data_IF_849566048667
#
_entry.id   IF_849566048667
#
_cell.length_a   1.000
_cell.length_b   1.000
_cell.length_c   1.000
_cell.angle_alpha   90.00
_cell.angle_beta   90.00
_cell.angle_gamma   90.00
#
_symmetry.space_group_name_H-M   'P 1'
#
loop_
_entity.id
_entity.type
_entity.pdbx_description
1 polymer ?
#
# COMPACT_ATOMS: atom_id res chain seq x y z
N UNK A 1 28.30 -70.38 -2.86
CA UNK A 1 27.63 -71.06 -2.71
C UNK A 1 26.88 -71.10 -0.73
N UNK A 2 26.14 -71.17 -0.20
CA UNK A 2 25.18 -71.54 0.91
C UNK A 2 25.83 -71.18 1.68
N UNK A 3 25.32 -70.42 2.87
CA UNK A 3 25.21 -70.03 4.47
C UNK A 3 26.00 -71.12 4.84
N UNK A 4 25.87 -70.01 6.13
CA UNK A 4 26.99 -70.73 7.74
C UNK A 4 25.95 -69.52 8.39
N UNK A 5 25.13 -70.11 9.29
CA UNK A 5 23.80 -69.54 10.68
C UNK A 5 25.38 -68.70 11.40
N UNK A 6 24.69 -67.46 11.91
CA UNK A 6 24.46 -67.62 13.80
C UNK A 6 24.60 -66.51 13.94
N UNK A 7 23.79 -66.37 15.47
CA UNK A 7 22.43 -66.53 15.74
C UNK A 7 21.50 -65.17 15.96
N UNK A 8 20.39 -65.29 16.52
CA UNK A 8 19.74 -64.39 17.28
C UNK A 8 20.32 -63.70 18.72
N UNK A 9 20.38 -62.27 18.69
CA UNK A 9 20.43 -61.48 19.89
C UNK A 9 19.12 -60.87 20.09
N UNK A 10 18.30 -61.41 21.14
CA UNK A 10 17.40 -60.71 22.18
C UNK A 10 17.46 -59.42 22.24
N UNK A 11 16.78 -58.42 21.59
CA UNK A 11 16.44 -57.18 22.35
C UNK A 11 14.65 -56.46 21.64
N UNK A 12 14.27 -56.74 23.39
CA UNK A 12 13.65 -56.06 23.94
C UNK A 12 12.28 -55.56 22.91
N UNK A 13 10.78 -55.52 23.18
CA UNK A 13 9.72 -55.10 22.11
C UNK A 13 10.15 -53.31 22.48
N UNK A 14 10.16 -53.13 21.73
CA UNK A 14 10.21 -51.23 21.15
C UNK A 14 8.86 -50.86 21.90
N UNK A 15 9.86 -50.08 22.78
CA UNK A 15 8.83 -48.87 24.09
C UNK A 15 7.78 -48.24 23.25
N UNK A 16 6.96 -48.05 22.70
CA UNK A 16 6.27 -46.96 22.43
C UNK A 16 6.69 -45.56 22.77
N UNK A 17 6.93 -44.28 22.59
CA UNK A 17 7.28 -42.92 22.87
C UNK A 17 6.26 -42.23 24.14
N UNK A 18 5.88 -42.30 24.70
CA UNK A 18 4.67 -41.36 25.70
C UNK A 18 4.07 -40.16 24.59
N UNK A 19 3.12 -40.71 24.66
CA UNK A 19 2.10 -39.66 23.72
C UNK A 19 2.29 -38.03 24.41
N UNK A 20 2.65 -37.36 23.44
CA UNK A 20 3.03 -36.13 23.99
C UNK A 20 2.00 -35.09 23.72
N UNK A 21 1.42 -34.79 24.53
CA UNK A 21 0.89 -33.91 25.13
C UNK A 21 0.53 -32.89 23.91
N UNK A 22 -0.84 -32.87 23.08
CA UNK A 22 -0.37 -32.15 21.97
C UNK A 22 -1.25 -30.96 22.26
N UNK A 23 0.16 -30.09 22.68
CA UNK A 23 -0.25 -28.68 22.80
C UNK A 23 -0.69 -28.25 21.52
N UNK A 24 -2.03 -27.63 21.25
CA UNK A 24 -2.15 -26.79 20.35
C UNK A 24 -1.16 -25.55 19.62
N UNK A 25 -0.90 -25.38 18.87
CA UNK A 25 0.03 -24.15 18.31
C UNK A 25 -0.43 -22.73 18.88
N UNK A 26 -0.11 -22.45 19.78
CA UNK A 26 -0.24 -20.79 20.87
C UNK A 26 -1.16 -19.87 19.72
N UNK A 27 -0.85 -19.57 18.20
CA UNK A 27 -2.04 -18.43 17.57
C UNK A 27 -3.19 -19.08 17.31
N UNK A 28 -3.24 -20.16 17.97
CA UNK A 28 -5.23 -20.35 18.05
C UNK A 28 -6.13 -19.69 18.99
N UNK A 29 -5.11 -19.29 19.83
CA UNK A 29 -5.82 -18.25 20.78
C UNK A 29 -6.27 -17.03 20.58
N UNK A 30 -5.48 -16.38 19.72
CA UNK A 30 -5.82 -14.91 19.59
C UNK A 30 -6.78 -14.25 18.50
N UNK A 31 -8.00 -15.58 18.07
CA UNK A 31 -8.72 -15.31 17.53
C UNK A 31 -10.04 -15.13 18.08
N UNK A 32 -9.78 -14.95 19.38
CA UNK A 32 -11.47 -14.90 20.28
C UNK A 32 -10.96 -13.98 21.37
N UNK A 33 -11.02 -12.94 20.77
CA UNK A 33 -10.52 -11.53 21.91
C UNK A 33 -11.73 -11.62 22.55
N UNK A 34 -12.09 -11.57 23.77
CA UNK A 34 -13.52 -11.15 24.28
C UNK A 34 -13.87 -9.58 24.19
N UNK A 35 -14.89 -9.00 23.63
CA UNK A 35 -14.87 -7.74 23.73
C UNK A 35 -15.46 -7.32 25.28
N UNK A 36 -14.83 -5.68 25.73
CA UNK A 36 -14.82 -5.25 27.04
C UNK A 36 -16.18 -4.38 26.53
N UNK A 37 -17.47 -5.12 27.34
CA UNK A 37 -18.32 -3.92 26.86
C UNK A 37 -18.50 -2.41 27.39
N UNK A 38 -17.49 -2.02 28.30
CA UNK A 38 -17.29 -0.84 28.87
C UNK A 38 -16.41 0.13 27.61
N UNK A 39 -16.56 0.55 26.31
CA UNK A 39 -16.38 2.08 25.87
C UNK A 39 -16.69 1.81 24.46
N UNK A 40 -18.04 1.81 24.05
CA UNK A 40 -18.71 1.77 22.70
C UNK A 40 -19.06 3.13 22.44
N UNK A 41 -17.56 3.80 22.07
CA UNK A 41 -18.09 5.34 21.22
C UNK A 41 -18.31 4.37 19.79
N UNK A 42 -19.61 4.47 19.83
CA UNK A 42 -19.89 3.39 18.47
C UNK A 42 -19.91 4.16 17.07
N UNK A 43 -18.14 3.89 16.46
CA UNK A 43 -17.92 3.83 15.30
C UNK A 43 -18.84 3.02 14.27
N UNK A 44 -19.53 4.08 13.46
CA UNK A 44 -19.93 3.03 12.44
C UNK A 44 -19.16 2.56 11.69
N UNK A 45 -19.24 0.99 11.23
CA UNK A 45 -18.96 -0.06 10.75
C UNK A 45 -18.96 0.61 9.20
N UNK A 46 -19.91 1.36 8.96
CA UNK A 46 -20.18 1.82 7.34
C UNK A 46 -19.11 3.10 7.21
N UNK A 47 -17.63 3.13 6.98
CA UNK A 47 -17.14 4.21 6.19
C UNK A 47 -17.23 4.33 4.83
N UNK A 48 -17.44 5.58 4.07
CA UNK A 48 -17.62 6.51 2.88
C UNK A 48 -15.79 6.43 2.37
N UNK A 49 -15.09 6.35 1.45
CA UNK A 49 -13.94 6.37 0.94
C UNK A 49 -14.24 7.47 -0.31
N UNK A 50 -13.57 8.01 0.10
CA UNK A 50 -13.63 9.33 -1.53
C UNK A 50 -12.22 9.40 -1.76
N UNK A 51 -12.03 10.32 -3.04
CA UNK A 51 -10.68 10.49 -3.75
C UNK A 51 -10.16 12.17 -2.87
N UNK A 52 -9.01 12.16 -2.43
CA UNK A 52 -8.59 13.43 -1.92
C UNK A 52 -9.08 14.83 -2.90
N UNK A 53 -9.61 15.55 -2.43
CA UNK A 53 -9.38 16.61 -3.19
C UNK A 53 -8.24 17.62 -3.20
N UNK A 54 -7.70 16.79 -3.91
CA UNK A 54 -6.61 17.76 -4.73
C UNK A 54 -7.10 18.62 -5.76
N UNK A 55 -6.76 19.85 -5.71
CA UNK A 55 -7.24 21.15 -5.87
C UNK A 55 -6.57 21.08 -7.70
N UNK A 56 -6.95 20.67 -8.66
CA UNK A 56 -7.17 20.44 -9.69
C UNK A 56 -5.10 20.42 -10.04
N UNK A 57 -4.57 20.19 -9.49
CA UNK A 57 -3.35 19.57 -9.42
C UNK A 57 -2.91 18.09 -10.24
N UNK A 58 -2.51 17.57 -10.79
CA UNK A 58 -1.75 16.36 -11.36
C UNK A 58 -0.82 16.31 -10.29
N UNK A 59 -0.93 15.22 -9.25
CA UNK A 59 0.06 14.41 -8.21
C UNK A 59 1.05 13.96 -8.65
N UNK A 60 2.36 14.39 -8.37
CA UNK A 60 3.84 14.02 -8.82
C UNK A 60 3.92 13.13 -7.85
N UNK A 61 4.06 12.00 -8.62
CA UNK A 61 4.45 10.73 -6.95
C UNK A 61 3.96 9.16 -8.18
N UNK A 62 3.97 8.37 -7.03
CA UNK A 62 3.53 6.90 -7.54
C UNK A 62 2.15 6.26 -7.24
N UNK A 63 1.77 5.75 -7.55
CA UNK A 63 0.45 4.69 -7.55
C UNK A 63 0.60 3.85 -6.62
N UNK A 64 -0.58 4.06 -5.54
CA UNK A 64 -0.07 3.26 -4.00
C UNK A 64 -0.40 1.41 -4.28
N UNK A 65 -0.37 0.85 -5.86
CA UNK A 65 -0.11 -0.15 -5.44
C UNK A 65 1.11 -0.58 -6.14
N UNK A 66 1.55 0.25 -6.85
CA UNK A 66 3.03 0.40 -7.38
C UNK A 66 4.41 -0.60 -6.40
N UNK A 67 5.18 -1.35 -7.30
CA UNK A 67 5.92 -1.53 -6.89
C UNK A 67 7.19 -0.50 -6.18
N UNK A 68 7.00 0.40 -6.42
CA UNK A 68 7.72 2.00 -5.97
C UNK A 68 7.50 2.03 -4.46
N UNK A 69 5.81 1.81 -3.95
CA UNK A 69 5.09 2.03 -2.71
C UNK A 69 5.52 1.11 -1.66
N UNK A 70 5.17 -0.43 -2.42
CA UNK A 70 6.16 -1.52 -1.80
C UNK A 70 7.26 -1.83 -1.19
N UNK A 71 8.01 -0.86 -2.26
CA UNK A 71 9.65 -1.30 -1.46
C UNK A 71 10.27 -0.18 -1.01
N UNK A 72 9.89 1.25 -0.58
CA UNK A 72 10.44 2.35 -0.08
C UNK A 72 9.07 2.39 0.98
N UNK A 73 8.01 2.66 0.72
CA UNK A 73 7.06 3.24 1.70
C UNK A 73 6.95 2.33 2.64
N UNK A 74 6.79 1.01 2.36
CA UNK A 74 6.02 -0.32 3.63
C UNK A 74 6.87 -0.26 4.91
N UNK A 75 8.16 0.10 4.73
CA UNK A 75 8.80 -0.33 6.15
C UNK A 75 8.37 1.21 6.75
N UNK A 76 7.77 1.85 6.12
CA UNK A 76 7.55 3.21 7.02
C UNK A 76 5.95 3.62 7.26
N UNK A 77 4.78 3.03 6.40
CA UNK A 77 3.94 3.15 6.80
C UNK A 77 3.45 1.42 7.78
N UNK A 78 4.30 0.61 7.45
CA UNK A 78 3.94 -1.05 7.56
C UNK A 78 3.17 -1.54 6.63
N UNK A 79 3.09 -2.70 6.86
CA UNK A 79 1.93 -3.66 5.87
C UNK A 79 0.63 -3.47 6.35
N UNK A 80 0.08 -3.04 7.11
CA UNK A 80 -1.39 -3.20 6.93
C UNK A 80 -1.60 -2.23 7.05
N UNK A 81 -1.32 -0.96 7.13
CA UNK A 81 -1.49 0.55 6.33
C UNK A 81 -1.44 0.86 4.72
N UNK A 82 0.03 0.04 4.23
CA UNK A 82 0.25 -0.40 3.08
C UNK A 82 -0.70 -1.18 1.92
N UNK A 83 -1.33 -2.42 2.75
CA UNK A 83 -2.50 -2.83 1.99
C UNK A 83 -3.76 -2.37 2.38
N UNK A 84 -4.30 -1.44 3.15
CA UNK A 84 -5.19 -0.99 3.53
C UNK A 84 -5.17 0.27 1.76
N UNK A 85 -4.52 1.00 2.07
CA UNK A 85 -4.15 2.13 1.16
C UNK A 85 -4.62 1.46 -0.36
N UNK A 86 -4.09 0.56 -0.68
CA UNK A 86 -3.67 -0.28 -2.00
C UNK A 86 -5.69 -0.62 -2.26
N UNK A 87 -6.09 -1.37 -1.07
CA UNK A 87 -7.47 -1.28 -1.14
C UNK A 87 -8.29 -0.21 -1.51
N UNK A 88 -8.39 0.69 -1.04
CA UNK A 88 -8.62 1.92 -1.27
C UNK A 88 -8.59 2.79 -2.47
N UNK A 89 -7.57 2.74 -2.90
CA UNK A 89 -7.12 2.93 -4.51
C UNK A 89 -7.57 2.04 -5.67
N UNK A 90 -7.59 1.17 -5.30
CA UNK A 90 -8.50 0.22 -6.22
C UNK A 90 -10.43 0.44 -6.16
N UNK A 91 -10.61 0.52 -4.85
CA UNK A 91 -11.98 0.96 -4.98
C UNK A 91 -12.13 2.44 -5.41
N UNK A 92 -11.37 3.67 -5.43
CA UNK A 92 -11.04 4.41 -6.40
C UNK A 92 -10.82 4.62 -7.60
N UNK A 93 -10.17 3.56 -8.22
CA UNK A 93 -10.18 3.59 -9.37
C UNK A 93 -11.18 2.90 -10.44
N UNK A 94 -12.31 1.79 -9.40
CA UNK A 94 -13.63 1.64 -9.69
C UNK A 94 -14.95 2.49 -9.37
N UNK A 95 -14.80 2.89 -8.51
CA UNK A 95 -15.41 3.94 -8.51
C UNK A 95 -15.18 6.11 -8.10
N UNK A 96 -14.98 6.28 -9.11
CA UNK A 96 -14.14 7.58 -8.80
C UNK A 96 -14.93 8.81 -8.36
N UNK A 97 -16.48 8.39 -8.09
CA UNK A 97 -17.07 9.45 -6.84
C UNK A 97 -16.99 9.12 -5.27
N UNK A 98 -15.94 7.92 -5.13
CA UNK A 98 -15.68 7.48 -4.07
C UNK A 98 -17.38 6.12 -4.05
N UNK A 99 -16.77 5.14 -3.15
CA UNK A 99 -17.37 4.41 -2.35
C UNK A 99 -18.04 4.11 -1.10
N UNK A 100 -18.49 3.01 -0.27
CA UNK A 100 -18.68 2.97 0.72
C UNK A 100 -18.23 1.25 1.39
N UNK A 101 -17.45 1.03 1.89
CA UNK A 101 -16.93 -0.16 2.74
C UNK A 101 -17.88 -0.82 4.18
N UNK A 102 -17.90 -1.77 4.60
CA UNK A 102 -17.96 -1.93 6.13
C UNK A 102 -16.44 -2.12 6.29
N UNK A 103 -16.03 -1.57 7.14
CA UNK A 103 -14.25 -1.75 7.94
C UNK A 103 -14.49 -2.51 8.65
N UNK A 104 -15.20 -3.51 9.48
CA UNK A 104 -15.03 -4.90 10.20
C UNK A 104 -15.51 -5.77 8.69
N UNK A 105 -15.53 -6.01 7.62
CA UNK A 105 -15.65 -7.09 6.54
C UNK A 105 -14.07 -6.56 6.03
N UNK A 106 -13.78 -5.44 5.81
CA UNK A 106 -12.33 -4.89 4.83
C UNK A 106 -11.15 -5.47 6.41
N UNK A 107 -11.32 -4.91 7.36
CA UNK A 107 -10.43 -5.62 7.88
C UNK A 107 -10.35 -7.21 8.17
N UNK A 108 -10.92 -7.78 8.46
CA UNK A 108 -11.22 -9.46 8.35
C UNK A 108 -10.49 -9.59 7.24
N UNK A 109 -10.52 -9.27 6.09
CA UNK A 109 -10.41 -9.41 4.73
C UNK A 109 -8.66 -8.51 4.24
N UNK A 110 -8.34 -7.91 5.27
CA UNK A 110 -7.04 -7.98 6.11
C UNK A 110 -6.20 -8.36 6.53
N UNK A 111 -6.93 -9.13 7.51
CA UNK A 111 -6.12 -9.93 9.14
C UNK A 111 -5.95 -9.31 9.86
N UNK A 112 -6.21 -7.86 9.88
CA UNK A 112 -6.62 -6.83 10.78
C UNK A 112 -7.61 -7.32 12.41
N UNK A 113 -8.30 -8.44 12.29
CA UNK A 113 -9.49 -8.39 13.36
C UNK A 113 -10.85 -7.65 12.97
N UNK A 114 -11.67 -7.89 13.85
CA UNK A 114 -13.48 -7.15 13.92
C UNK A 114 -12.77 -6.09 14.88
N UNK A 115 -12.27 -5.48 15.93
CA UNK A 115 -12.35 -4.38 16.29
C UNK A 115 -11.76 -3.33 15.91
N UNK A 116 -13.19 -2.21 15.76
CA UNK A 116 -12.80 -0.73 15.42
C UNK A 116 -12.48 0.44 16.98
N UNK A 117 -11.82 -0.37 17.88
CA UNK A 117 -12.05 0.51 19.14
C UNK A 117 -10.42 1.30 18.42
N UNK A 118 -10.25 2.31 19.47
CA UNK A 118 -9.59 3.43 19.17
C UNK A 118 -7.92 3.00 19.11
N UNK A 119 -7.55 1.24 19.62
CA UNK A 119 -6.03 1.10 19.19
C UNK A 119 -6.23 -0.06 18.90
N UNK A 120 -7.08 -0.48 18.03
CA UNK A 120 -7.16 -1.28 16.84
C UNK A 120 -6.08 -1.22 16.08
N UNK A 121 -6.09 -2.43 15.19
CA UNK A 121 -4.91 -2.62 13.84
C UNK A 121 -5.61 -2.39 13.00
N UNK A 122 -7.11 -1.94 12.68
CA UNK A 122 -7.86 -1.14 12.12
C UNK A 122 -7.51 0.13 12.06
N UNK A 123 -7.73 1.14 13.05
CA UNK A 123 -7.67 2.17 13.51
C UNK A 123 -6.68 2.88 13.35
N UNK A 124 -5.45 1.94 14.33
CA UNK A 124 -3.96 2.65 13.99
C UNK A 124 -3.55 2.45 12.39
N UNK A 125 -3.87 1.81 11.62
CA UNK A 125 -3.80 1.43 10.29
C UNK A 125 -4.03 2.52 9.61
N UNK A 126 -5.64 3.54 9.78
CA UNK A 126 -6.18 4.31 9.18
C UNK A 126 -5.38 5.53 9.94
N UNK A 127 -5.14 5.88 11.07
CA UNK A 127 -4.25 6.84 11.57
C UNK A 127 -2.74 6.95 11.22
N UNK A 128 -2.25 6.12 10.71
CA UNK A 128 -1.16 5.90 9.82
C UNK A 128 -0.97 6.34 9.07
N UNK A 129 -1.51 6.33 7.74
CA UNK A 129 -2.16 7.06 6.86
C UNK A 129 -2.40 8.21 6.98
N UNK A 130 -3.12 8.30 7.83
CA UNK A 130 -3.37 10.54 8.63
C UNK A 130 -2.00 10.78 8.70
N UNK A 131 -1.41 10.26 9.10
CA UNK A 131 0.23 10.58 9.82
C UNK A 131 1.14 11.01 8.41
N UNK A 132 0.70 9.88 7.60
CA UNK A 132 1.51 10.15 6.50
C UNK A 132 1.02 11.02 5.49
N UNK A 133 0.17 11.85 5.95
CA UNK A 133 -0.83 12.54 4.60
C UNK A 133 -1.47 11.92 3.59
N UNK A 134 -1.44 10.39 3.85
CA UNK A 134 -2.35 9.43 2.77
C UNK A 134 -3.44 8.93 3.03
N UNK A 135 -4.04 10.02 3.78
CA UNK A 135 -5.71 10.00 4.30
C UNK A 135 -6.11 10.58 5.50
N UNK A 136 -7.30 11.83 5.29
CA UNK A 136 -7.63 12.35 6.14
C UNK A 136 -9.26 11.91 6.13
N UNK A 137 -9.25 11.80 7.46
CA UNK A 137 -10.82 12.20 8.16
C UNK A 137 -11.46 13.47 8.41
N UNK A 138 -12.10 13.22 7.05
CA UNK A 138 -13.65 14.26 6.66
C UNK A 138 -14.51 14.24 8.02
N UNK A 139 -14.61 13.11 8.27
CA UNK A 139 -15.96 12.88 9.41
C UNK A 139 -15.70 11.53 9.81
N UNK A 140 -16.17 11.37 10.96
CA UNK A 140 -16.26 10.23 11.32
C UNK A 140 -16.78 8.75 10.54
N UNK A 141 -17.47 9.27 9.78
CA UNK A 141 -17.92 8.08 8.89
C UNK A 141 -17.28 7.94 7.38
N UNK A 142 -16.31 9.07 6.97
CA UNK A 142 -16.08 10.01 6.16
C UNK A 142 -14.50 9.90 5.67
N UNK A 143 -13.76 9.59 4.77
CA UNK A 143 -11.87 9.86 4.77
C UNK A 143 -11.79 9.66 3.29
N UNK A 144 -10.95 10.82 3.11
CA UNK A 144 -10.51 11.21 2.05
C UNK A 144 -9.15 10.62 1.90
N UNK A 145 -8.55 9.75 0.69
CA UNK A 145 -7.55 9.07 0.51
C UNK A 145 -6.75 9.47 -0.88
N UNK A 146 -5.80 9.61 -0.98
CA UNK A 146 -4.95 9.55 -1.75
C UNK A 146 -4.43 8.35 -2.44
N UNK A 147 -4.52 8.68 -4.11
CA UNK A 147 -4.68 7.37 -4.61
C UNK A 147 -2.72 7.33 -5.55
N UNK A 148 -2.00 8.61 -4.92
CA UNK A 148 -0.65 9.09 -5.80
C UNK A 148 0.31 9.11 -4.29
N UNK A 149 1.14 8.17 -4.23
CA UNK A 149 1.68 8.89 -3.01
C UNK A 149 3.41 9.10 -3.38
N UNK A 150 3.56 10.41 -2.81
CA UNK A 150 5.02 11.37 -2.76
C UNK A 150 5.98 10.25 -2.92
N UNK A 151 7.47 10.64 -4.05
CA UNK A 151 8.51 9.97 -3.70
C UNK A 151 9.08 10.51 -2.63
N UNK A 152 9.52 9.66 -1.66
CA UNK A 152 10.48 9.95 -0.27
C UNK A 152 11.18 11.17 -0.57
N UNK A 153 11.28 11.45 0.63
CA UNK A 153 12.22 13.11 0.66
C UNK A 153 12.97 11.92 1.10
N UNK A 154 14.69 12.62 1.18
CA UNK A 154 15.99 12.27 1.75
C UNK A 154 16.18 11.83 3.30
N UNK A 155 15.17 12.79 4.07
CA UNK A 155 15.39 12.39 5.55
C UNK A 155 14.19 11.41 5.86
N UNK A 156 13.14 10.98 5.29
CA UNK A 156 12.54 9.71 4.99
C UNK A 156 13.31 8.28 4.76
N UNK A 157 14.11 8.84 3.32
CA UNK A 157 14.97 7.88 2.96
C UNK A 157 16.23 6.86 3.99
N UNK A 158 16.65 8.36 4.67
CA UNK A 158 17.77 7.77 5.32
C UNK A 158 17.39 7.25 6.51
N UNK A 159 16.23 6.97 6.88
CA UNK A 159 15.77 5.49 7.61
C UNK A 159 15.63 4.31 7.36
N UNK A 160 15.84 4.13 6.26
CA UNK A 160 15.86 2.50 5.37
C UNK A 160 17.19 2.31 5.50
N UNK A 161 17.30 0.78 5.29
CA UNK A 161 18.51 0.16 5.50
C UNK A 161 19.33 1.05 3.97
N UNK A 162 20.67 0.78 3.83
CA UNK A 162 21.48 1.42 2.90
C UNK A 162 21.18 0.63 1.53
N UNK A 163 20.80 -0.57 1.80
CA UNK A 163 20.99 -1.15 0.73
C UNK A 163 19.42 -0.85 0.03
N UNK A 164 18.57 -0.52 0.06
CA UNK A 164 17.40 -0.21 -0.16
C UNK A 164 17.36 1.55 -0.85
N UNK A 165 18.30 2.35 0.13
CA UNK A 165 18.47 4.05 -0.21
C UNK A 165 19.32 3.92 -1.28
N UNK A 166 20.33 2.97 -1.60
CA UNK A 166 21.23 3.19 -2.79
C UNK A 166 20.06 2.73 -4.51
N UNK A 167 19.19 1.37 -4.03
CA UNK A 167 18.30 1.37 -4.60
C UNK A 167 17.66 2.18 -5.14
N UNK A 168 17.02 2.99 -4.41
CA UNK A 168 15.97 4.24 -4.73
C UNK A 168 16.77 5.51 -5.78
N UNK A 169 17.85 5.85 -4.83
CA UNK A 169 18.91 6.62 -6.19
C UNK A 169 18.95 6.25 -7.62
N UNK A 170 19.47 4.70 -7.59
CA UNK A 170 19.19 4.21 -8.74
C UNK A 170 18.39 4.17 -9.79
N UNK A 171 16.78 4.07 -8.81
CA UNK A 171 15.94 4.04 -9.83
C UNK A 171 15.50 5.14 -10.27
N UNK A 172 15.50 6.59 -9.54
CA UNK A 172 15.51 7.71 -9.92
C UNK A 172 16.45 8.24 -10.87
N UNK A 173 17.67 8.01 -10.65
CA UNK A 173 18.85 8.30 -11.86
C UNK A 173 17.89 7.63 -13.17
N UNK A 174 17.45 6.60 -12.68
CA UNK A 174 16.77 5.83 -14.64
C UNK A 174 15.83 6.61 -14.80
N UNK A 175 15.16 7.04 -13.88
CA UNK A 175 13.82 7.78 -14.78
C UNK A 175 13.95 9.07 -14.89
N UNK A 176 15.10 9.76 -14.52
CA UNK A 176 16.01 11.10 -15.26
C UNK A 176 16.20 10.94 -16.42
N UNK A 177 16.64 9.53 -17.03
CA UNK A 177 17.31 9.63 -17.78
C UNK A 177 16.34 8.32 -19.00
N UNK A 178 15.22 8.42 -18.74
CA UNK A 178 14.55 7.99 -19.70
C UNK A 178 14.19 9.25 -21.00
N UNK A 179 14.49 8.95 -21.81
CA UNK A 179 14.51 9.64 -23.71
C UNK A 179 12.86 9.58 -23.46
N UNK A 180 12.19 8.63 -23.40
CA UNK A 180 10.85 8.52 -23.99
C UNK A 180 9.60 9.32 -23.00
N UNK A 181 10.45 9.38 -21.53
CA UNK A 181 9.73 10.40 -19.91
C UNK A 181 9.88 11.65 -20.47
N UNK A 182 11.09 11.75 -20.73
CA UNK A 182 10.99 12.95 -21.53
C UNK A 182 10.90 14.00 -22.65
N UNK A 183 11.18 13.11 -23.89
CA UNK A 183 10.05 13.59 -24.48
C UNK A 183 8.49 14.12 -24.28
N UNK A 184 7.95 13.25 -23.31
CA UNK A 184 6.84 13.03 -23.28
C UNK A 184 6.35 14.62 -22.18
N UNK A 185 7.23 14.68 -21.15
CA UNK A 185 7.50 16.23 -20.58
C UNK A 185 7.45 17.38 -21.13
N UNK A 186 8.95 16.90 -21.76
CA UNK A 186 8.38 18.83 -22.80
C UNK A 186 7.35 18.52 -23.93
N UNK A 187 6.94 17.42 -24.39
CA UNK A 187 5.71 17.97 -25.38
C UNK A 187 3.92 18.23 -24.09
N UNK A 188 4.22 17.96 -23.21
CA UNK A 188 3.23 18.37 -22.10
C UNK A 188 3.41 19.76 -21.65
N UNK A 189 4.89 19.85 -21.26
CA UNK A 189 4.84 21.53 -20.82
C UNK A 189 4.89 22.17 -22.14
N UNK A 190 4.64 22.29 -23.57
CA UNK A 190 4.35 22.98 -24.30
C UNK A 190 2.86 23.25 -24.93
N UNK A 191 1.73 21.64 -24.27
CA UNK A 191 0.67 21.74 -24.32
C UNK A 191 -0.01 22.87 -22.95
N UNK A 192 0.54 22.51 -21.90
CA UNK A 192 0.30 23.32 -20.89
C UNK A 192 0.56 24.90 -20.83
N UNK A 193 1.90 25.27 -21.45
CA UNK A 193 2.01 26.64 -21.91
C UNK A 193 1.22 27.22 -23.12
N UNK A 194 0.41 26.27 -23.83
CA UNK A 194 -0.71 26.95 -25.19
C UNK A 194 -2.06 26.49 -24.14
N UNK A 195 -2.32 26.44 -22.80
CA UNK A 195 -3.40 26.69 -21.94
C UNK A 195 -4.45 26.02 -21.81
N UNK A 196 -3.89 24.46 -22.21
CA UNK A 196 -4.82 23.03 -22.13
C UNK A 196 -4.60 22.61 -20.75
N UNK A 197 -6.15 22.29 -20.47
CA UNK A 197 -6.05 21.16 -19.40
C UNK A 197 -5.65 20.04 -19.53
N UNK A 198 -5.48 19.85 -17.68
CA UNK A 198 -4.50 18.45 -17.73
C UNK A 198 -5.07 17.01 -18.27
N UNK A 199 -6.25 16.92 -18.33
CA UNK A 199 -6.86 16.06 -19.06
C UNK A 199 -6.79 15.56 -20.37
N UNK A 200 -6.96 16.87 -20.75
CA UNK A 200 -7.05 17.10 -22.52
C UNK A 200 -4.91 17.13 -23.04
N UNK A 201 -4.16 17.72 -22.27
CA UNK A 201 -3.07 16.93 -22.25
C UNK A 201 -2.76 15.34 -22.38
N UNK A 202 -2.99 14.65 -20.96
CA UNK A 202 -2.67 13.26 -21.22
C UNK A 202 -3.21 12.36 -22.41
N UNK A 203 -4.45 13.56 -22.54
CA UNK A 203 -5.12 12.18 -23.52
C UNK A 203 -4.32 12.50 -25.07
N UNK A 204 -3.75 13.54 -25.42
CA UNK A 204 -3.21 14.17 -26.39
C UNK A 204 -1.95 13.47 -26.60
N UNK A 205 -1.07 13.13 -25.27
CA UNK A 205 0.29 12.27 -24.99
C UNK A 205 -0.46 11.23 -25.67
N UNK A 206 -1.42 10.17 -24.79
CA UNK A 206 -1.45 9.04 -25.82
C UNK A 206 -2.10 8.74 -27.35
N UNK A 207 -2.88 9.94 -27.92
CA UNK A 207 -3.16 9.99 -29.31
C UNK A 207 -1.64 9.94 -29.81
N UNK A 208 -0.81 10.81 -29.10
CA UNK A 208 0.57 10.65 -30.06
C UNK A 208 1.41 9.31 -29.66
N UNK A 209 1.01 8.61 -29.13
CA UNK A 209 1.75 7.06 -28.57
C UNK A 209 2.23 6.70 -27.40
N UNK A 210 2.25 7.84 -26.39
CA UNK A 210 3.05 7.32 -25.40
C UNK A 210 2.11 6.78 -24.69
N UNK A 211 2.50 5.77 -23.85
CA UNK A 211 1.93 4.72 -22.38
C UNK A 211 1.25 5.54 -21.91
N UNK A 212 -0.70 4.68 -21.55
CA UNK A 212 -0.69 6.01 -20.35
C UNK A 212 -0.16 6.33 -18.89
N UNK A 213 0.65 5.65 -18.55
CA UNK A 213 1.37 5.38 -17.77
C UNK A 213 2.61 6.99 -17.56
N UNK A 214 3.30 6.92 -18.95
CA UNK A 214 3.88 8.07 -19.40
C UNK A 214 3.55 8.97 -19.50
N UNK A 215 2.58 9.39 -20.13
CA UNK A 215 1.76 10.53 -20.46
C UNK A 215 1.15 11.02 -19.12
N UNK A 216 0.43 10.62 -18.44
CA UNK A 216 -0.06 10.57 -16.68
C UNK A 216 0.98 11.06 -16.31
N UNK A 217 2.46 10.62 -15.95
CA UNK A 217 3.73 11.01 -15.22
C UNK A 217 3.83 12.29 -16.19
N UNK A 218 4.21 12.54 -17.28
CA UNK A 218 5.01 13.70 -17.98
C UNK A 218 3.41 15.09 -17.97
N UNK A 219 2.65 14.54 -17.47
CA UNK A 219 2.12 16.09 -17.48
C UNK A 219 2.01 16.38 -16.07
N UNK A 220 2.19 15.29 -15.08
CA UNK A 220 2.09 15.68 -13.33
C UNK A 220 3.73 16.29 -13.57
N UNK A 221 4.87 16.43 -13.95
CA UNK A 221 5.87 16.81 -14.05
C UNK A 221 5.93 18.47 -14.44
N UNK A 222 5.48 18.32 -15.48
CA UNK A 222 5.52 19.38 -16.27
C UNK A 222 4.65 20.47 -15.46
N UNK A 223 3.34 20.18 -14.93
CA UNK A 223 2.99 21.23 -13.75
C UNK A 223 4.19 21.23 -12.98
N UNK A 224 4.59 20.51 -12.18
CA UNK A 224 5.14 20.74 -10.98
C UNK A 224 6.51 21.83 -11.43
N UNK A 225 6.77 21.72 -12.74
CA UNK A 225 7.67 23.01 -12.96
C UNK A 225 7.16 24.00 -13.29
N UNK A 226 6.01 24.24 -13.56
CA UNK A 226 5.05 25.67 -14.29
C UNK A 226 5.01 26.16 -12.91
N UNK A 227 4.94 26.47 -11.94
CA UNK A 227 5.10 26.46 -10.41
C UNK A 227 6.01 27.22 -9.79
N UNK A 228 7.55 26.72 -9.89
CA UNK A 228 8.99 27.02 -10.25
C UNK A 228 9.72 28.55 -10.76
N UNK A 229 9.03 28.91 -11.90
CA UNK A 229 9.31 29.90 -12.02
C UNK A 229 8.07 31.07 -12.48
#
# INVERSE_FOLDING_TARGET
>A
MTLLEQPYSTTEPAQRPPESDTAQPSWTRDLLDPVDPATVESTSPLLEVVGWPDSGQLQVGHDARSFYVERYWLGMLGPSSTWMLRRFARGLEDHPGGFRINLIDTAKALGLGTSLARNSSTQRSIDRLCQFNLAERVSPTRLSVRTVVPTMTRKQLSKLPESVQRTHDQLLAREVQDPELSRAVAAATGLIGAGLTNAVVESQLRVWGFPPVCAHHATALALAEGWAS
#
